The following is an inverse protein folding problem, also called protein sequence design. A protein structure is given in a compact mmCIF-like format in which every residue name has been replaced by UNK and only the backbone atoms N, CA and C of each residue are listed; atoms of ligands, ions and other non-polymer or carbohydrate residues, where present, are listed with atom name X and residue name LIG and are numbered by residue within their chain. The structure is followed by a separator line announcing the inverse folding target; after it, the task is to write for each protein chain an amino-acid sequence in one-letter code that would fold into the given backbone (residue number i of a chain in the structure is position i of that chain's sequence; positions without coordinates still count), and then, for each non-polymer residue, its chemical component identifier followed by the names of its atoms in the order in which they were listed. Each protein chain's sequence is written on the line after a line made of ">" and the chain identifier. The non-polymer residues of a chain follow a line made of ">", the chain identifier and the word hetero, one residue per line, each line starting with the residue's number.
data_IF_799083042422
#
_entry.id   IF_799083042422
#
_cell.length_a   1.000
_cell.length_b   1.000
_cell.length_c   1.000
_cell.angle_alpha   90.00
_cell.angle_beta   90.00
_cell.angle_gamma   90.00
#
_symmetry.space_group_name_H-M   'P 1'
#
loop_
_entity.id
_entity.type
_entity.pdbx_description
1 polymer ?
#
# COMPACT_ATOMS: atom_id res chain seq x y z
N UNK A 1 0.39 10.36 3.18
CA UNK A 1 1.48 11.61 2.45
C UNK A 1 0.73 13.10 3.39
N UNK A 2 0.09 13.40 2.31
CA UNK A 2 -0.85 14.75 2.73
C UNK A 2 -1.15 15.38 3.94
N UNK A 3 -1.31 13.90 4.84
CA UNK A 3 -1.93 14.19 5.88
C UNK A 3 -0.91 14.49 6.95
N UNK A 4 0.54 13.97 6.85
CA UNK A 4 1.75 14.90 7.18
C UNK A 4 2.74 15.99 7.49
N UNK A 5 2.19 15.96 5.56
CA UNK A 5 2.71 17.40 5.25
C UNK A 5 1.49 18.92 5.59
N UNK A 6 0.47 18.40 5.49
CA UNK A 6 -0.63 19.49 6.37
C UNK A 6 -0.43 19.49 7.72
N UNK A 7 -0.34 18.49 8.70
CA UNK A 7 0.16 18.23 9.79
C UNK A 7 1.03 18.93 10.11
N UNK A 8 2.19 19.15 9.72
CA UNK A 8 3.12 19.77 10.14
C UNK A 8 3.26 21.09 9.76
N UNK A 9 2.42 21.69 8.41
CA UNK A 9 1.79 22.78 8.13
C UNK A 9 1.41 23.82 9.15
N UNK A 10 0.25 22.99 9.55
CA UNK A 10 -0.53 23.75 10.23
C UNK A 10 -0.06 24.00 11.45
N UNK A 11 0.71 22.70 12.38
CA UNK A 11 0.97 22.93 13.74
C UNK A 11 2.35 23.94 13.78
N UNK A 12 3.34 24.05 12.68
CA UNK A 12 4.14 25.33 12.85
C UNK A 12 3.72 26.18 12.12
N UNK A 13 2.67 26.98 11.49
CA UNK A 13 1.99 27.78 11.68
C UNK A 13 1.29 28.07 12.90
N UNK A 14 0.46 27.27 13.43
CA UNK A 14 -0.47 27.75 14.57
C UNK A 14 0.62 28.00 15.46
N UNK A 15 1.87 26.85 15.65
CA UNK A 15 2.78 27.54 17.05
C UNK A 15 3.30 29.16 16.83
N UNK A 16 3.75 29.51 15.47
CA UNK A 16 4.08 30.79 15.22
C UNK A 16 3.47 32.05 15.26
N UNK A 17 1.75 31.89 15.37
CA UNK A 17 0.83 32.82 15.96
C UNK A 17 1.06 32.82 17.37
N UNK A 18 1.98 32.26 17.80
CA UNK A 18 1.72 32.19 19.66
C UNK A 18 3.77 32.61 19.86
N UNK A 19 4.57 32.93 18.56
CA UNK A 19 6.28 33.62 18.53
C UNK A 19 7.09 32.24 19.25
N UNK A 20 6.68 31.06 18.80
CA UNK A 20 7.17 30.34 18.86
C UNK A 20 7.85 29.74 17.95
N UNK A 21 9.57 30.57 17.41
CA UNK A 21 9.84 30.57 15.98
C UNK A 21 11.30 29.76 16.17
N UNK A 22 11.52 29.21 17.47
CA UNK A 22 13.33 28.60 17.47
C UNK A 22 12.65 27.33 16.35
N UNK A 23 13.83 26.78 15.98
CA UNK A 23 14.39 25.34 15.54
C UNK A 23 13.69 24.10 16.50
N UNK A 24 13.49 24.78 17.88
CA UNK A 24 13.23 22.94 18.49
C UNK A 24 12.11 23.12 18.75
N UNK A 25 11.47 24.69 18.96
CA UNK A 25 9.74 24.81 18.67
C UNK A 25 9.19 24.49 17.76
N UNK A 26 10.05 24.41 16.18
CA UNK A 26 9.19 24.03 15.03
C UNK A 26 9.82 22.43 14.86
N UNK A 27 10.55 21.71 15.15
CA UNK A 27 11.05 20.62 15.28
C UNK A 27 9.97 19.93 16.03
N UNK A 28 9.52 19.92 17.55
CA UNK A 28 8.12 20.11 18.20
C UNK A 28 6.94 20.02 17.87
N UNK A 29 6.95 21.09 17.46
CA UNK A 29 5.36 21.35 16.53
C UNK A 29 4.93 20.19 15.55
N UNK A 30 6.20 19.63 14.51
CA UNK A 30 6.13 18.74 13.94
C UNK A 30 5.55 17.63 14.41
N UNK A 31 6.71 17.22 14.99
CA UNK A 31 6.65 15.88 15.53
C UNK A 31 6.22 15.66 16.73
N UNK A 32 5.97 16.50 17.64
CA UNK A 32 5.05 16.41 19.26
C UNK A 32 4.32 17.27 19.62
N UNK A 33 3.49 18.04 18.26
CA UNK A 33 3.04 19.43 18.54
C UNK A 33 1.97 18.84 20.04
N UNK A 34 1.69 18.20 20.80
CA UNK A 34 0.85 18.06 22.08
C UNK A 34 1.14 18.68 23.51
N UNK A 35 2.73 18.43 23.01
CA UNK A 35 3.90 19.03 24.04
C UNK A 35 4.20 20.37 24.35
N UNK A 36 4.09 20.90 22.83
CA UNK A 36 3.93 22.38 22.55
C UNK A 36 2.89 23.01 23.01
N UNK A 37 1.69 22.38 22.09
CA UNK A 37 0.25 22.57 22.69
C UNK A 37 0.38 23.05 24.00
N UNK A 38 0.76 21.95 24.98
CA UNK A 38 0.66 21.55 26.30
C UNK A 38 1.43 23.41 26.71
N UNK A 39 2.45 23.12 26.01
CA UNK A 39 3.51 24.17 26.64
C UNK A 39 2.77 25.99 26.69
N UNK A 40 2.41 25.82 25.48
CA UNK A 40 1.44 26.92 24.85
C UNK A 40 0.27 27.36 25.74
N UNK A 41 -1.05 26.44 26.39
CA UNK A 41 -1.67 26.44 27.22
C UNK A 41 -1.16 27.27 28.42
N UNK A 42 -0.38 26.56 29.32
CA UNK A 42 0.02 27.01 30.52
C UNK A 42 0.87 27.99 30.42
N UNK A 43 1.12 28.69 29.34
CA UNK A 43 1.94 29.79 29.32
C UNK A 43 1.55 31.20 29.81
N UNK A 44 -0.36 30.94 30.00
CA UNK A 44 -0.98 31.84 30.65
C UNK A 44 -1.41 33.57 29.66
N UNK A 45 -0.28 33.31 29.03
CA UNK A 45 -0.16 34.83 28.08
C UNK A 45 -0.99 34.15 26.58
N UNK A 46 -2.42 34.40 26.25
CA UNK A 46 -2.87 34.68 24.99
C UNK A 46 -3.38 34.90 23.92
N UNK A 47 -2.55 36.07 24.46
CA UNK A 47 -2.64 37.47 23.56
C UNK A 47 -1.73 36.45 22.12
N UNK A 48 -2.32 36.50 21.30
CA UNK A 48 -1.54 36.36 19.75
C UNK A 48 -1.29 37.85 19.34
N UNK A 49 -0.19 37.68 18.74
CA UNK A 49 0.63 38.72 18.84
C UNK A 49 -0.20 39.27 16.93
N UNK A 50 -0.93 40.39 16.80
CA UNK A 50 -1.40 40.72 15.67
C UNK A 50 -0.46 41.02 14.50
N UNK A 51 -0.04 39.47 14.13
CA UNK A 51 0.46 39.54 13.20
C UNK A 51 0.09 40.24 11.28
N UNK A 52 0.04 40.71 11.71
CA UNK A 52 -0.13 41.72 9.88
C UNK A 52 0.70 40.86 9.21
N UNK A 53 0.35 39.92 8.37
CA UNK A 53 1.15 38.62 7.28
C UNK A 53 1.60 39.75 6.31
N UNK A 54 0.33 40.88 6.05
CA UNK A 54 1.37 41.30 4.77
C UNK A 54 2.03 41.86 4.88
N UNK A 55 2.44 42.74 5.91
CA UNK A 55 3.79 43.32 6.44
C UNK A 55 4.62 42.80 7.15
N UNK A 56 4.82 41.50 7.54
CA UNK A 56 6.33 41.23 8.17
C UNK A 56 7.44 40.89 7.28
N UNK A 57 8.23 41.59 7.97
CA UNK A 57 9.83 41.63 7.25
C UNK A 57 10.06 40.33 7.03
N UNK A 58 9.46 39.09 7.73
CA UNK A 58 10.01 37.77 7.63
C UNK A 58 9.22 37.24 6.62
N UNK A 59 8.38 37.23 5.68
CA UNK A 59 7.86 36.76 4.53
C UNK A 59 8.61 36.53 3.43
N UNK A 60 9.77 37.38 3.58
CA UNK A 60 10.43 36.91 2.29
C UNK A 60 11.73 35.76 3.25
N UNK A 61 11.55 35.56 4.01
CA UNK A 61 12.65 34.64 4.63
C UNK A 61 12.64 33.36 4.40
N UNK A 62 13.36 32.27 4.33
CA UNK A 62 13.31 30.86 4.19
C UNK A 62 12.99 30.64 5.94
N UNK A 63 12.10 29.32 6.13
CA UNK A 63 11.84 28.65 7.22
C UNK A 63 12.01 27.13 7.17
N UNK A 64 11.97 26.72 7.91
CA UNK A 64 12.59 25.24 7.99
C UNK A 64 11.66 24.19 7.56
N UNK A 65 10.51 24.54 7.13
CA UNK A 65 9.38 23.53 6.28
C UNK A 65 9.47 24.13 4.91
N UNK A 66 9.97 24.92 4.28
CA UNK A 66 10.64 25.17 2.68
C UNK A 66 11.90 23.81 2.47
N UNK A 67 12.87 23.95 3.59
CA UNK A 67 13.66 22.57 3.65
C UNK A 67 13.31 21.62 3.32
N UNK A 68 12.50 21.30 4.60
CA UNK A 68 11.27 19.77 4.43
C UNK A 68 10.73 20.19 3.05
N UNK A 69 10.27 20.62 2.36
CA UNK A 69 9.39 20.58 1.00
C UNK A 69 10.54 20.09 0.02
N UNK A 70 11.42 20.71 -0.21
CA UNK A 70 12.12 20.38 -0.68
C UNK A 70 13.26 18.77 -0.41
N UNK A 71 13.54 18.80 0.64
CA UNK A 71 13.75 17.18 0.75
C UNK A 71 12.85 16.10 0.62
N UNK A 72 11.63 16.18 0.71
CA UNK A 72 10.23 15.85 0.58
C UNK A 72 10.25 15.14 -1.51
N UNK A 73 10.56 16.38 -1.80
CA UNK A 73 9.94 16.33 -3.26
C UNK A 73 11.31 15.97 -4.33
N UNK A 74 12.88 15.46 -3.40
CA UNK A 74 13.90 14.82 -3.74
C UNK A 74 14.95 14.62 -2.55
N UNK A 75 14.63 13.40 -2.03
CA UNK A 75 15.20 12.72 -0.94
C UNK A 75 16.85 12.89 -1.24
N UNK A 76 17.41 13.65 0.21
CA UNK A 76 18.79 14.19 -0.03
C UNK A 76 19.59 15.11 -0.75
N UNK A 77 19.16 14.90 -1.96
CA UNK A 77 19.32 15.84 -3.41
C UNK A 77 18.60 17.18 -3.01
N UNK A 78 17.32 17.20 -2.71
CA UNK A 78 16.42 18.31 -2.03
C UNK A 78 16.76 19.09 -1.54
N UNK A 79 17.47 18.52 -0.21
CA UNK A 79 17.95 19.26 0.93
C UNK A 79 19.65 19.47 0.68
N UNK A 80 20.29 19.07 0.06
CA UNK A 80 21.12 19.71 -0.78
C UNK A 80 21.06 20.72 -1.42
N UNK A 81 20.25 20.40 -2.89
CA UNK A 81 19.78 21.91 -3.39
C UNK A 81 19.48 23.22 -2.36
N UNK A 82 18.25 22.95 -1.83
CA UNK A 82 18.15 24.16 -0.49
C UNK A 82 19.24 24.40 0.15
N UNK A 83 20.03 23.47 0.73
CA UNK A 83 21.56 24.33 1.27
C UNK A 83 22.59 24.92 0.11
N UNK A 84 22.64 24.67 -0.88
CA UNK A 84 23.32 25.29 -1.97
C UNK A 84 22.39 26.53 -2.26
N UNK A 85 21.27 26.77 -2.34
CA UNK A 85 20.63 27.80 -3.02
C UNK A 85 21.03 29.07 -1.96
N UNK A 86 20.64 28.48 -0.56
CA UNK A 86 20.58 29.12 0.88
C UNK A 86 21.74 30.02 0.84
N UNK A 87 23.21 28.88 0.89
CA UNK A 87 24.31 29.46 0.26
C UNK A 87 24.91 30.71 -0.38
N UNK A 88 24.28 30.38 -1.23
CA UNK A 88 24.19 31.53 -2.99
C UNK A 88 23.07 33.09 -2.84
N UNK A 89 22.23 32.66 -2.16
CA UNK A 89 21.13 33.54 -2.20
C UNK A 89 20.73 34.43 -1.07
N UNK A 90 21.45 35.04 -0.49
CA UNK A 90 20.94 36.15 0.64
C UNK A 90 19.67 36.68 0.28
N UNK A 91 19.27 37.04 1.72
CA UNK A 91 17.88 37.59 2.09
C UNK A 91 17.97 39.05 1.56
N UNK A 92 16.87 39.68 1.08
CA UNK A 92 16.86 40.77 0.72
C UNK A 92 15.52 40.89 1.24
N UNK A 93 15.44 42.50 1.68
CA UNK A 93 14.16 43.02 2.44
C UNK A 93 12.92 43.01 1.38
N UNK A 94 11.70 42.72 1.91
CA UNK A 94 10.51 42.24 1.02
C UNK A 94 10.38 41.83 -0.02
N UNK A 95 11.33 40.96 -0.55
CA UNK A 95 11.47 39.73 -1.70
C UNK A 95 11.76 38.33 -0.95
N UNK A 96 11.42 37.50 -1.53
CA UNK A 96 11.31 36.30 -1.47
C UNK A 96 12.63 35.62 -1.58
N UNK A 97 13.09 35.00 -0.57
CA UNK A 97 14.30 34.15 -0.89
C UNK A 97 14.30 33.07 -2.25
N UNK A 98 15.26 32.48 -2.71
CA UNK A 98 14.95 31.69 -4.25
C UNK A 98 14.46 30.36 -3.35
N UNK A 99 15.43 29.93 -1.66
CA UNK A 99 14.96 28.85 -1.24
C UNK A 99 13.40 28.47 -0.88
N UNK A 100 12.76 29.99 -0.49
CA UNK A 100 11.73 30.34 0.36
C UNK A 100 10.49 30.14 -1.30
N UNK A 101 10.84 30.50 -2.33
CA UNK A 101 10.07 30.84 -3.69
C UNK A 101 10.15 29.18 -3.95
N UNK A 102 11.01 28.43 -3.90
CA UNK A 102 11.10 26.87 -4.62
C UNK A 102 10.11 26.26 -3.55
N UNK A 103 10.77 26.40 -2.30
CA UNK A 103 9.20 25.10 -1.31
C UNK A 103 8.00 25.68 -1.06
N UNK A 104 8.04 27.06 -1.12
CA UNK A 104 6.52 27.33 -1.40
C UNK A 104 5.64 26.19 -2.42
N UNK A 105 6.65 26.75 -3.70
CA UNK A 105 5.70 26.05 -4.96
C UNK A 105 6.23 24.88 -4.71
N UNK A 106 6.75 24.07 -4.34
CA UNK A 106 7.07 22.66 -4.24
C UNK A 106 6.13 22.00 -3.10
N UNK A 107 5.79 22.90 -2.22
CA UNK A 107 4.77 22.80 -1.22
C UNK A 107 3.38 22.54 -1.74
N UNK A 108 3.55 23.80 -2.22
CA UNK A 108 2.22 23.67 -3.01
C UNK A 108 1.47 22.52 -4.43
N UNK A 109 2.71 22.59 -5.12
CA UNK A 109 2.65 21.06 -5.79
C UNK A 109 2.14 19.75 -5.09
N UNK A 110 3.01 19.35 -4.09
CA UNK A 110 2.99 18.54 -3.18
C UNK A 110 1.56 18.28 -2.65
N UNK A 111 0.79 19.13 -2.07
CA UNK A 111 -0.23 18.77 -1.41
C UNK A 111 -1.49 18.96 -2.48
N UNK A 112 -1.36 19.89 -3.50
CA UNK A 112 -2.26 20.03 -4.18
C UNK A 112 -1.85 18.39 -5.20
N UNK A 113 -1.27 18.28 -5.60
CA UNK A 113 -1.29 16.39 -6.33
C UNK A 113 -1.42 15.13 -5.58
N UNK A 114 -1.06 15.28 -3.99
CA UNK A 114 -1.65 14.21 -3.03
C UNK A 114 -2.99 14.11 -3.05
N UNK A 115 -3.90 15.69 -2.91
CA UNK A 115 -5.22 15.66 -2.81
C UNK A 115 -5.83 15.10 -4.14
N UNK A 116 -5.31 15.59 -5.28
CA UNK A 116 -5.90 15.21 -6.86
C UNK A 116 -5.61 13.72 -6.74
N UNK A 117 -4.87 13.26 -6.39
CA UNK A 117 -4.78 11.64 -6.41
C UNK A 117 -5.12 10.94 -5.58
N UNK A 118 -5.45 11.36 -4.00
CA UNK A 118 -5.93 10.56 -3.12
C UNK A 118 -7.90 10.71 -3.19
N UNK A 119 -8.11 11.95 -4.24
CA UNK A 119 -9.81 12.09 -3.70
C UNK A 119 -10.46 11.93 -5.11
N UNK A 120 -9.61 12.73 -6.39
CA UNK A 120 -10.46 12.77 -7.25
C UNK A 120 -9.58 11.62 -8.63
N UNK A 121 -8.55 11.55 -9.09
CA UNK A 121 -8.14 10.44 -9.70
C UNK A 121 -6.87 10.08 -9.41
N UNK A 122 -6.40 8.85 -10.07
CA UNK A 122 -5.58 8.30 -9.90
C UNK A 122 -4.88 7.36 -11.48
N UNK A 123 -3.51 7.53 -11.72
CA UNK A 123 -3.24 7.52 -13.11
C UNK A 123 -2.60 5.87 -12.78
N UNK A 124 -3.25 4.90 -13.75
CA UNK A 124 -2.64 3.27 -13.67
C UNK A 124 -2.17 3.23 -14.95
N UNK A 125 -1.62 1.95 -14.71
CA UNK A 125 -0.73 1.20 -16.27
C UNK A 125 -1.31 -0.01 -16.33
N UNK A 126 -1.90 -0.40 -17.08
CA UNK A 126 -2.11 -1.75 -17.82
C UNK A 126 -1.38 -2.88 -17.25
N UNK A 127 -1.03 -4.13 -16.19
CA UNK A 127 0.19 -4.57 -16.55
C UNK A 127 -0.30 -6.04 -16.91
N UNK A 128 -1.39 -6.96 -17.50
CA UNK A 128 -1.81 -7.80 -17.86
C UNK A 128 -2.81 -7.70 -18.84
N UNK A 129 -2.79 -9.13 -19.61
CA UNK A 129 -4.08 -8.94 -20.79
C UNK A 129 -5.14 -9.25 -20.15
N UNK A 130 -5.70 -9.46 -19.36
CA UNK A 130 -7.10 -9.91 -18.13
C UNK A 130 -7.87 -9.42 -18.87
N UNK A 131 -7.97 -8.16 -19.76
CA UNK A 131 -8.72 -7.15 -19.63
C UNK A 131 -8.67 -6.81 -21.46
N UNK A 132 -7.80 -7.43 -22.00
CA UNK A 132 -7.98 -7.53 -23.93
C UNK A 132 -9.30 -7.28 -24.30
N UNK A 133 -9.01 -6.73 -25.25
CA UNK A 133 -10.71 -6.21 -26.20
C UNK A 133 -10.73 -5.04 -25.74
N UNK A 134 -10.70 -4.95 -24.55
CA UNK A 134 -11.73 -3.15 -23.74
C UNK A 134 -9.81 -2.73 -23.60
N UNK A 135 -8.97 -2.95 -22.93
CA UNK A 135 -7.47 -2.27 -22.68
C UNK A 135 -6.68 -3.53 -22.74
N UNK A 136 -5.90 -2.70 -23.53
CA UNK A 136 -4.47 -3.00 -23.83
C UNK A 136 -3.08 -3.43 -22.38
N UNK A 137 -2.70 -4.28 -22.27
CA UNK A 137 -1.23 -4.19 -22.09
C UNK A 137 -0.41 -3.12 -21.95
N UNK A 138 -0.03 -2.19 -21.26
CA UNK A 138 0.75 -1.32 -21.29
C UNK A 138 -0.48 0.16 -21.52
N UNK A 139 -1.14 0.25 -22.00
CA UNK A 139 -2.49 1.24 -21.76
C UNK A 139 -1.98 1.80 -20.32
N UNK A 140 -2.17 3.46 -20.41
CA UNK A 140 -2.48 4.37 -19.25
C UNK A 140 -3.79 4.75 -19.10
N UNK A 141 -4.60 4.77 -17.81
CA UNK A 141 -5.81 5.03 -17.62
C UNK A 141 -5.93 6.09 -15.99
N UNK A 142 -6.91 6.87 -16.43
CA UNK A 142 -7.31 7.55 -15.04
C UNK A 142 -8.16 6.86 -14.33
N UNK A 143 -8.46 6.34 -13.16
CA UNK A 143 -9.48 6.10 -12.43
C UNK A 143 -10.49 7.66 -11.68
N UNK A 144 -11.16 7.80 -12.25
CA UNK A 144 -12.07 8.47 -11.35
C UNK A 144 -12.51 7.85 -10.13
N UNK A 145 -11.92 8.54 -9.15
CA UNK A 145 -12.28 8.07 -7.64
C UNK A 145 -13.59 8.59 -7.35
N UNK A 146 -14.47 9.69 -8.08
CA UNK A 146 -15.78 10.55 -7.29
C UNK A 146 -16.78 9.66 -7.76
N UNK A 147 -16.46 8.59 -9.24
CA UNK A 147 -17.97 7.90 -9.34
C UNK A 147 -18.17 7.24 -8.55
N UNK A 148 -17.18 6.05 -7.64
CA UNK A 148 -17.81 5.57 -6.56
C UNK A 148 -17.66 5.51 -5.07
N UNK A 149 -17.15 7.17 -4.98
CA UNK A 149 -16.56 7.84 -4.11
C UNK A 149 -15.03 7.35 -3.57
N UNK A 150 -14.17 8.71 -2.98
CA UNK A 150 -13.07 8.46 -2.69
C UNK A 150 -12.89 7.46 -1.28
N UNK A 151 -11.95 6.49 -1.50
CA UNK A 151 -11.32 6.22 0.26
C UNK A 151 -10.27 7.22 1.02
N UNK A 152 -10.77 7.22 1.98
CA UNK A 152 -9.89 7.69 3.12
C UNK A 152 -8.72 7.08 3.58
N UNK A 153 -7.79 7.72 3.54
CA UNK A 153 -6.14 6.93 3.88
C UNK A 153 -6.33 6.45 4.99
N UNK A 154 -6.28 4.63 4.73
CA UNK A 154 -6.15 4.36 6.35
C UNK A 154 -4.85 4.74 6.98
N UNK A 155 -3.48 4.66 5.94
CA UNK A 155 -2.40 4.97 6.33
C UNK A 155 -1.95 6.23 6.27
N UNK A 156 -2.79 7.62 7.24
CA UNK A 156 -2.60 9.22 7.07
C UNK A 156 -1.18 9.44 6.87
N UNK A 157 -0.12 8.71 7.53
CA UNK A 157 1.08 8.94 7.88
C UNK A 157 1.76 7.90 6.87
N UNK A 158 1.96 8.76 5.51
CA UNK A 158 2.80 8.48 4.15
C UNK A 158 3.67 9.18 3.42
N UNK A 159 4.45 8.43 3.23
CA UNK A 159 5.39 9.34 2.12
C UNK A 159 4.45 9.97 0.68
N UNK A 160 4.46 11.04 0.60
CA UNK A 160 4.08 11.57 -0.36
C UNK A 160 4.41 11.34 -1.60
N UNK A 161 2.83 10.96 -2.61
CA UNK A 161 3.06 10.25 -3.63
C UNK A 161 3.99 8.61 -4.29
N UNK A 162 4.21 8.29 -2.95
CA UNK A 162 5.34 7.12 -2.96
C UNK A 162 4.15 5.90 -2.44
N UNK A 163 3.84 4.99 -3.05
CA UNK A 163 2.79 3.88 -2.78
C UNK A 163 3.30 2.83 -1.34
N UNK A 164 4.15 2.17 -1.63
CA UNK A 164 4.86 1.15 -0.80
C UNK A 164 6.15 1.38 -0.15
N UNK A 165 6.94 1.26 -1.04
CA UNK A 165 8.77 1.53 -0.58
C UNK A 165 9.28 2.90 -1.23
N UNK A 166 9.73 3.94 -0.42
CA UNK A 166 10.38 4.92 -0.86
C UNK A 166 11.89 4.57 -1.58
N UNK A 167 11.39 4.68 -3.12
CA UNK A 167 13.35 5.22 -3.78
C UNK A 167 13.91 5.07 -3.45
N UNK A 168 14.79 3.92 -3.78
CA UNK A 168 16.61 4.11 -3.74
C UNK A 168 16.75 3.48 -2.25
N UNK A 169 15.92 3.85 -1.19
CA UNK A 169 16.57 3.63 0.46
C UNK A 169 15.33 2.29 0.51
N UNK A 170 14.68 1.51 -0.40
CA UNK A 170 13.58 0.02 0.02
C UNK A 170 13.07 0.30 1.32
N UNK A 171 12.76 1.51 1.63
CA UNK A 171 12.03 1.65 3.47
C UNK A 171 10.59 1.65 2.95
N UNK A 172 9.70 1.29 4.02
CA UNK A 172 8.13 1.59 3.82
C UNK A 172 7.74 2.87 3.72
N UNK A 173 7.20 3.96 2.87
CA UNK A 173 6.78 5.02 2.59
C UNK A 173 5.87 5.26 3.44
N UNK A 174 5.01 4.36 4.52
CA UNK A 174 4.05 4.19 5.80
C UNK A 174 4.68 3.60 7.14
N UNK A 175 3.92 4.29 7.64
CA UNK A 175 4.48 3.89 9.23
C UNK A 175 2.64 3.47 9.76
N UNK A 176 2.52 2.31 10.62
CA UNK A 176 1.43 2.10 11.33
C UNK A 176 1.22 2.77 12.50
N UNK A 177 1.92 3.90 13.39
CA UNK A 177 1.59 4.30 14.50
C UNK A 177 0.35 5.05 14.24
N UNK A 178 -0.27 5.28 13.30
CA UNK A 178 -1.57 5.89 13.13
C UNK A 178 -3.03 5.21 12.13
N UNK A 179 -3.54 4.71 12.18
CA UNK A 179 -4.36 4.29 11.26
C UNK A 179 -5.70 4.22 11.47
N UNK A 180 -6.13 5.29 10.36
CA UNK A 180 -7.75 5.27 10.43
C UNK A 180 -8.33 4.11 10.19
N UNK A 181 -9.75 4.16 10.35
CA UNK A 181 -10.51 2.83 10.11
C UNK A 181 -11.03 3.36 8.24
N UNK A 182 -11.51 1.89 7.82
CA UNK A 182 -11.59 1.93 6.17
C UNK A 182 -12.89 2.80 6.04
N UNK A 183 -12.65 4.01 5.58
CA UNK A 183 -14.27 4.95 5.23
C UNK A 183 -14.19 5.19 3.10
N UNK A 184 -15.56 5.31 2.86
CA UNK A 184 -15.89 5.52 2.14
C UNK A 184 -16.47 7.10 1.89
N UNK A 185 -16.20 8.10 0.93
CA UNK A 185 -17.03 9.03 1.04
C UNK A 185 -18.15 9.00 -0.02
N UNK A 186 -18.87 9.58 -0.12
CA UNK A 186 -20.33 9.06 -1.24
C UNK A 186 -19.87 9.49 -2.68
N UNK A 187 -20.27 8.66 -3.14
CA UNK A 187 -19.79 8.95 -4.74
C UNK A 187 -21.18 9.57 -5.35
N UNK A 188 -20.79 10.05 -6.72
CA UNK A 188 -22.15 10.56 -7.48
C UNK A 188 -22.45 9.30 -8.33
N UNK A 189 -22.27 8.08 -8.34
CA UNK A 189 -22.56 7.30 -9.21
C UNK A 189 -22.90 5.75 -8.87
N UNK A 190 -23.88 5.17 -8.61
CA UNK A 190 -24.06 3.39 -8.08
C UNK A 190 -23.37 2.61 -9.23
N UNK A 191 -22.32 1.14 -8.83
CA UNK A 191 -22.16 0.62 -9.50
C UNK A 191 -23.06 -0.38 -10.32
N UNK A 192 -22.85 -0.36 -11.77
CA UNK A 192 -23.74 -1.17 -12.65
C UNK A 192 -22.94 -2.44 -13.28
N UNK A 193 -23.77 -3.19 -13.88
CA UNK A 193 -23.64 -4.72 -14.44
C UNK A 193 -22.66 -3.86 -15.58
N UNK A 194 -21.48 -4.42 -16.26
CA UNK A 194 -20.62 -4.23 -16.89
C UNK A 194 -19.75 -3.12 -16.52
N UNK A 195 -19.44 -2.62 -15.93
CA UNK A 195 -18.81 -0.96 -15.32
C UNK A 195 -17.09 -2.03 -15.25
N UNK A 196 -16.42 -1.34 -15.72
CA UNK A 196 -15.18 -1.24 -15.69
C UNK A 196 -14.71 -0.81 -14.12
N UNK A 197 -14.23 -1.62 -13.22
CA UNK A 197 -13.67 -1.16 -11.75
C UNK A 197 -12.84 -1.25 -11.74
N UNK A 198 -12.20 -0.46 -10.80
CA UNK A 198 -10.82 -1.07 -10.00
C UNK A 198 -11.16 -1.08 -8.53
N UNK A 199 -10.49 -2.05 -7.92
CA UNK A 199 -10.55 -2.40 -6.58
C UNK A 199 -9.07 -3.00 -6.19
N UNK A 200 -9.08 -2.81 -4.98
CA UNK A 200 -7.88 -3.46 -3.95
C UNK A 200 -8.45 -5.18 -4.08
N UNK A 201 -7.06 -6.13 -4.32
CA UNK A 201 -7.36 -7.71 -4.24
C UNK A 201 -7.45 -7.86 -2.75
N UNK A 202 -8.73 -8.70 -2.58
CA UNK A 202 -9.15 -8.75 -1.39
C UNK A 202 -8.37 -9.91 -0.54
N UNK A 203 -7.70 -10.19 -0.63
CA UNK A 203 -6.29 -10.99 0.22
C UNK A 203 -5.98 -10.91 1.56
N UNK A 204 -7.28 -9.95 2.03
CA UNK A 204 -6.83 -9.28 3.70
C UNK A 204 -5.46 -8.22 3.72
N UNK A 205 -5.52 -8.20 5.04
CA UNK A 205 -4.09 -6.85 5.46
C UNK A 205 -2.87 -7.49 5.78
N UNK A 206 -2.60 -9.01 6.06
CA UNK A 206 -1.27 -9.57 6.03
C UNK A 206 -1.14 -10.39 4.54
N UNK A 207 0.38 -10.12 4.20
CA UNK A 207 1.21 -10.85 3.28
C UNK A 207 2.42 -11.63 3.97
N UNK A 208 2.59 -12.78 3.02
CA UNK A 208 4.17 -13.48 3.40
C UNK A 208 5.15 -12.28 2.85
N UNK A 209 6.17 -12.11 3.69
CA UNK A 209 7.25 -11.14 3.29
C UNK A 209 8.06 -12.06 2.30
N UNK A 210 8.61 -11.18 0.99
CA UNK A 210 9.66 -12.15 0.01
C UNK A 210 10.67 -11.01 -0.23
N UNK A 211 12.21 -10.37 0.18
CA UNK A 211 12.71 -9.63 -0.51
C UNK A 211 12.93 -9.28 -1.70
N UNK A 212 12.63 -10.73 -2.19
CA UNK A 212 13.42 -11.34 -3.57
C UNK A 212 12.21 -11.01 -4.94
N UNK A 213 11.08 -10.36 -4.28
CA UNK A 213 9.93 -9.97 -5.19
C UNK A 213 10.04 -8.76 -5.53
N UNK A 214 9.73 -8.16 -6.84
CA UNK A 214 9.86 -6.70 -7.47
C UNK A 214 9.23 -5.99 -6.32
N UNK A 215 9.49 -4.42 -5.79
CA UNK A 215 8.98 -3.85 -5.02
C UNK A 215 9.23 -4.29 -3.84
N UNK A 216 9.71 -5.56 -2.92
CA UNK A 216 9.88 -5.47 -1.86
C UNK A 216 8.86 -5.90 -0.91
N UNK A 217 8.44 -5.17 -0.54
CA UNK A 217 7.14 -5.15 0.23
C UNK A 217 5.96 -5.94 -0.21
N UNK A 218 5.47 -6.14 -1.52
CA UNK A 218 4.39 -6.85 -1.88
C UNK A 218 3.44 -7.66 -1.61
N UNK A 219 4.77 -8.82 -1.21
CA UNK A 219 4.79 -10.20 -0.19
C UNK A 219 3.67 -11.26 -0.91
N UNK A 220 4.03 -12.40 -0.87
CA UNK A 220 2.96 -13.20 -1.07
C UNK A 220 1.19 -13.23 -0.34
N UNK A 221 0.17 -13.85 -0.96
CA UNK A 221 -0.87 -14.02 -0.29
C UNK A 221 -1.01 -14.61 0.70
N UNK A 222 -1.06 -14.40 1.75
CA UNK A 222 -0.73 -14.83 3.10
C UNK A 222 -2.30 -16.35 3.11
N UNK A 223 -3.62 -15.25 2.26
CA UNK A 223 -4.70 -16.28 2.91
C UNK A 223 -4.73 -17.16 2.05
N UNK A 224 -4.41 -17.30 1.07
CA UNK A 224 -4.15 -18.24 -0.55
C UNK A 224 -3.36 -19.74 0.36
N UNK A 225 -1.76 -19.01 0.57
CA UNK A 225 -1.12 -19.90 1.07
C UNK A 225 -1.55 -20.87 2.60
N UNK A 226 -2.10 -19.60 3.29
CA UNK A 226 -2.73 -20.57 4.35
C UNK A 226 -3.54 -21.51 4.02
N UNK A 227 -4.44 -21.37 2.95
CA UNK A 227 -5.39 -22.22 2.69
C UNK A 227 -4.34 -23.33 2.02
N UNK A 228 -3.93 -23.21 0.75
CA UNK A 228 -2.95 -24.13 0.55
C UNK A 228 -2.13 -25.13 1.53
N UNK A 229 -1.82 -24.37 2.55
CA UNK A 229 -0.87 -25.14 3.58
C UNK A 229 -1.68 -25.86 4.48
N UNK A 230 -3.08 -25.91 4.54
CA UNK A 230 -3.94 -26.42 5.15
C UNK A 230 -4.10 -27.76 4.42
N UNK A 231 -5.11 -27.54 3.01
CA UNK A 231 -4.38 -28.83 2.48
C UNK A 231 -3.63 -29.91 2.42
N UNK A 232 -2.79 -28.98 2.29
CA UNK A 232 -1.50 -30.04 1.94
C UNK A 232 -1.18 -30.80 3.56
N UNK A 233 -1.34 -30.01 4.53
CA UNK A 233 -1.11 -30.59 6.04
C UNK A 233 -2.47 -31.89 6.27
N UNK A 234 -3.85 -31.84 5.62
CA UNK A 234 -5.08 -32.43 5.60
C UNK A 234 -4.49 -33.52 4.69
N UNK A 235 -4.31 -33.39 3.69
CA UNK A 235 -3.73 -34.64 3.01
C UNK A 235 -2.49 -35.53 3.82
N UNK A 236 -1.41 -34.52 4.47
CA UNK A 236 -0.61 -35.23 4.94
C UNK A 236 -1.04 -36.57 5.95
N UNK A 237 -2.22 -35.66 6.65
CA UNK A 237 -2.52 -36.29 7.87
C UNK A 237 -3.45 -37.75 7.35
N UNK A 238 -3.79 -37.30 6.20
CA UNK A 238 -4.85 -38.62 5.80
C UNK A 238 -3.93 -39.11 4.52
N UNK A 239 -3.49 -40.11 5.21
CA UNK A 239 -1.86 -40.94 3.65
C UNK A 239 -3.02 -41.39 2.45
N UNK A 240 -4.52 -42.17 3.03
CA UNK A 240 -5.18 -42.79 2.14
C UNK A 240 -5.75 -42.04 0.91
N UNK A 241 -5.66 -40.52 1.43
CA UNK A 241 -6.40 -39.47 -0.07
C UNK A 241 -5.40 -39.65 -0.86
N UNK A 242 -4.08 -39.52 -0.63
CA UNK A 242 -3.10 -39.49 -1.55
C UNK A 242 -3.08 -40.51 -2.13
N UNK A 243 -3.20 -42.07 -1.70
CA UNK A 243 -3.17 -43.07 -2.24
C UNK A 243 -4.49 -43.18 -3.10
N UNK A 244 -5.63 -42.63 -2.97
CA UNK A 244 -6.56 -43.27 -3.83
C UNK A 244 -6.70 -41.70 -5.10
N UNK A 245 -5.89 -40.58 -4.37
CA UNK A 245 -5.81 -39.83 -5.46
C UNK A 245 -4.93 -40.72 -7.08
N UNK A 246 -3.79 -41.28 -6.34
CA UNK A 246 -2.89 -42.16 -7.55
C UNK A 246 -3.63 -43.10 -8.05
N UNK A 247 -4.59 -43.81 -7.55
CA UNK A 247 -5.20 -45.36 -7.95
C UNK A 247 -6.62 -44.49 -8.88
N UNK A 248 -7.17 -43.38 -8.33
CA UNK A 248 -8.14 -42.75 -9.09
C UNK A 248 -6.94 -41.85 -11.06
N UNK A 249 -5.85 -41.77 -10.72
CA UNK A 249 -5.40 -41.32 -11.61
C UNK A 249 -4.45 -42.36 -12.98
N UNK A 250 -4.35 -43.05 -11.78
CA UNK A 250 -3.77 -44.25 -12.74
C UNK A 250 -4.94 -45.25 -13.21
N UNK A 251 -6.43 -45.22 -12.96
CA UNK A 251 -7.39 -45.06 -13.34
C UNK A 251 -8.15 -44.67 -14.69
N UNK A 252 -7.61 -43.38 -14.80
CA UNK A 252 -8.41 -42.89 -15.83
C UNK A 252 -7.52 -43.01 -17.13
N UNK A 253 -6.04 -42.82 -16.69
CA UNK A 253 -4.64 -43.06 -17.71
C UNK A 253 -5.45 -44.59 -18.34
N UNK A 254 -5.10 -45.56 -17.52
CA UNK A 254 -6.04 -46.72 -18.51
C UNK A 254 -6.82 -47.20 -19.10
N UNK A 255 -8.27 -46.01 -18.59
CA UNK A 255 -9.15 -46.15 -19.64
C UNK A 255 -9.23 -44.94 -20.22
N UNK A 256 -8.37 -44.29 -20.27
CA UNK A 256 -8.46 -43.16 -22.05
C UNK A 256 -8.34 -43.70 -22.82
N UNK A 257 -8.61 -43.49 -23.94
CA UNK A 257 -8.74 -43.89 -25.63
C UNK A 257 -7.76 -43.31 -26.06
N UNK A 258 -7.01 -44.19 -26.74
CA UNK A 258 -5.40 -43.82 -27.08
C UNK A 258 -5.22 -43.04 -28.03
N UNK A 259 -6.08 -41.60 -28.18
CA UNK A 259 -5.71 -40.67 -28.62
C UNK A 259 -5.56 -39.47 -28.68
N UNK A 260 -4.93 -39.26 -26.92
CA UNK A 260 -4.34 -37.95 -26.41
C UNK A 260 -2.72 -38.11 -26.94
N UNK A 261 -2.63 -37.31 -27.83
CA UNK A 261 -0.91 -36.74 -28.51
C UNK A 261 0.30 -36.57 -27.61
N UNK A 262 -0.29 -36.18 -26.32
CA UNK A 262 0.65 -35.81 -25.17
C UNK A 262 0.60 -36.59 -23.60
N UNK A 263 1.56 -37.34 -23.86
CA UNK A 263 1.50 -38.35 -22.49
C UNK A 263 1.04 -37.32 -21.19
N UNK A 264 2.15 -36.12 -20.88
CA UNK A 264 2.47 -35.20 -20.30
C UNK A 264 0.97 -34.22 -19.85
N UNK A 265 0.15 -33.88 -20.91
CA UNK A 265 -1.29 -33.92 -20.89
C UNK A 265 -1.99 -34.65 -20.48
N UNK A 266 -2.02 -35.80 -20.58
CA UNK A 266 -3.07 -36.79 -20.24
C UNK A 266 -2.44 -37.14 -18.81
N UNK A 267 -1.15 -36.92 -18.19
CA UNK A 267 -1.09 -37.05 -16.77
C UNK A 267 -1.60 -35.95 -15.96
N UNK A 268 -1.10 -34.22 -16.60
CA UNK A 268 -1.77 -33.29 -15.81
C UNK A 268 -3.33 -33.52 -15.74
N UNK A 269 -4.08 -33.92 -17.02
CA UNK A 269 -5.68 -33.89 -16.80
C UNK A 269 -5.97 -35.20 -15.49
N UNK A 270 -5.43 -36.24 -15.83
CA UNK A 270 -5.89 -37.14 -15.21
C UNK A 270 -5.77 -36.59 -13.63
N UNK A 271 -4.51 -35.95 -13.33
CA UNK A 271 -4.15 -35.46 -11.79
C UNK A 271 -5.44 -34.70 -10.81
N UNK A 272 -5.48 -33.53 -12.21
CA UNK A 272 -7.02 -32.66 -12.34
C UNK A 272 -7.86 -33.32 -11.73
N UNK A 273 -8.52 -34.27 -12.93
CA UNK A 273 -9.49 -34.93 -12.26
C UNK A 273 -9.51 -35.65 -11.16
N UNK A 274 -8.61 -36.68 -10.95
CA UNK A 274 -8.42 -37.77 -9.84
C UNK A 274 -8.56 -36.51 -8.68
N UNK A 275 -8.09 -35.53 -8.58
CA UNK A 275 -8.27 -34.33 -7.06
C UNK A 275 -9.66 -33.63 -7.31
N UNK A 276 -10.03 -33.74 -8.42
CA UNK A 276 -11.57 -33.26 -8.61
C UNK A 276 -12.39 -34.01 -7.85
N UNK A 277 -12.75 -35.36 -8.08
CA UNK A 277 -13.15 -36.44 -7.55
C UNK A 277 -12.67 -36.83 -5.74
N UNK A 278 -11.71 -36.33 -5.35
CA UNK A 278 -11.13 -36.55 -4.09
C UNK A 278 -12.61 -35.66 -3.47
N UNK A 279 -12.10 -33.85 -4.14
CA UNK A 279 -12.99 -33.39 -3.42
C UNK A 279 -14.31 -33.45 -3.37
N UNK A 280 -15.14 -33.89 -4.29
CA UNK A 280 -16.58 -34.44 -4.07
C UNK A 280 -16.67 -35.38 -3.07
N UNK A 281 -16.01 -36.27 -2.92
CA UNK A 281 -15.96 -37.52 -1.65
C UNK A 281 -15.36 -37.04 -0.24
N UNK A 282 -14.79 -36.56 -0.35
CA UNK A 282 -13.85 -36.04 0.93
C UNK A 282 -13.71 -34.50 1.45
N UNK A 283 -14.26 -33.77 0.64
CA UNK A 283 -13.99 -32.51 0.83
C UNK A 283 -14.76 -31.73 1.65
N UNK A 284 -16.06 -32.64 2.02
CA UNK A 284 -16.71 -32.05 3.23
C UNK A 284 -15.99 -32.27 4.92
N UNK A 285 -15.25 -32.94 5.00
CA UNK A 285 -14.71 -33.54 6.22
C UNK A 285 -13.44 -32.58 6.00
N UNK A 286 -12.77 -32.21 5.30
CA UNK A 286 -12.23 -30.83 5.02
C UNK A 286 -12.87 -29.34 5.31
N UNK A 287 -13.89 -28.96 4.78
CA UNK A 287 -14.42 -28.20 5.08
C UNK A 287 -15.16 -28.26 6.62
N UNK A 288 -15.48 -28.78 7.18
CA UNK A 288 -15.47 -29.07 8.43
C UNK A 288 -14.75 -28.48 9.44
N UNK A 289 -13.61 -28.95 9.23
CA UNK A 289 -12.19 -28.75 9.80
C UNK A 289 -11.72 -27.87 9.09
N UNK A 290 -12.28 -27.08 8.52
CA UNK A 290 -11.03 -26.05 7.93
C UNK A 290 -10.24 -25.14 8.66
N UNK A 291 -10.92 -24.57 9.85
CA UNK A 291 -10.45 -23.88 10.88
C UNK A 291 -9.23 -24.34 11.67
N UNK A 292 -9.67 -26.05 12.10
CA UNK A 292 -8.62 -26.56 12.77
C UNK A 292 -6.93 -26.91 11.91
N UNK A 293 -7.22 -27.01 10.41
CA UNK A 293 -6.31 -26.97 9.15
C UNK A 293 -5.54 -25.80 9.32
N UNK A 294 -6.29 -24.92 9.10
CA UNK A 294 -5.63 -23.26 9.32
C UNK A 294 -5.12 -22.82 10.63
N UNK A 295 -5.59 -23.34 11.48
CA UNK A 295 -5.26 -22.65 12.70
C UNK A 295 -3.29 -23.81 12.65
N UNK A 296 -3.52 -24.83 12.23
CA UNK A 296 -2.14 -25.74 11.76
C UNK A 296 -1.35 -24.89 10.90
N UNK A 297 -1.71 -24.38 9.70
CA UNK A 297 -0.99 -24.00 8.81
C UNK A 297 -0.33 -22.37 8.99
N UNK A 298 -1.44 -21.49 10.07
CA UNK A 298 -0.63 -20.19 10.47
C UNK A 298 0.34 -20.23 11.46
N UNK A 299 0.10 -21.65 12.46
CA UNK A 299 1.40 -22.08 13.14
C UNK A 299 2.53 -22.20 12.93
N UNK A 300 2.53 -22.88 11.50
CA UNK A 300 3.45 -23.40 10.66
C UNK A 300 4.31 -21.95 9.98
N UNK A 301 3.52 -21.15 9.12
CA UNK A 301 3.86 -20.40 8.68
C UNK A 301 5.09 -18.92 9.25
N UNK A 302 4.40 -19.19 10.73
CA UNK A 302 5.02 -18.21 11.25
C UNK A 302 6.21 -19.03 12.25
N UNK A 303 6.69 -20.40 12.27
CA UNK A 303 7.21 -20.72 13.21
C UNK A 303 8.57 -20.99 11.83
N UNK A 304 8.23 -21.65 10.92
CA UNK A 304 9.10 -22.42 9.90
C UNK A 304 10.01 -21.67 9.13
N UNK A 305 8.89 -20.66 8.32
CA UNK A 305 9.37 -19.23 8.01
C UNK A 305 9.36 -19.84 6.55
N UNK A 306 8.57 -20.96 6.01
CA UNK A 306 8.50 -21.85 4.75
C UNK A 306 7.36 -21.79 4.47
N UNK A 307 6.91 -21.90 3.25
CA UNK A 307 5.18 -21.68 2.71
C UNK A 307 5.43 -22.31 1.35
N UNK A 308 4.73 -23.02 1.24
CA UNK A 308 4.12 -23.83 -0.40
C UNK A 308 3.42 -22.73 -1.32
N UNK A 309 4.38 -22.19 -2.45
CA UNK A 309 3.67 -21.90 -3.21
C UNK A 309 3.40 -22.24 -4.87
N UNK A 310 2.11 -22.67 -5.00
CA UNK A 310 2.01 -23.35 -6.29
C UNK A 310 2.44 -22.31 -7.56
N UNK A 311 2.94 -20.95 -7.29
CA UNK A 311 2.79 -20.29 -8.54
C UNK A 311 4.13 -20.09 -9.41
N UNK A 312 5.03 -20.58 -8.04
CA UNK A 312 6.69 -20.42 -8.10
C UNK A 312 7.29 -22.20 -8.48
N UNK A 313 5.70 -22.95 -8.24
CA UNK A 313 6.37 -24.51 -8.42
C UNK A 313 7.05 -24.93 -7.11
N UNK A 314 7.17 -24.58 -6.56
CA UNK A 314 7.32 -25.09 -4.81
C UNK A 314 7.84 -24.57 -3.25
N UNK A 315 8.56 -25.50 -2.73
CA UNK A 315 8.68 -24.59 -1.34
C UNK A 315 9.37 -22.84 -1.54
N UNK A 316 8.87 -21.79 -1.29
CA UNK A 316 9.42 -20.51 -0.90
C UNK A 316 9.95 -20.29 0.87
N UNK A 317 10.74 -19.94 0.61
CA UNK A 317 11.81 -19.40 2.16
C UNK A 317 11.09 -17.92 2.20
N UNK A 318 10.44 -17.55 3.55
CA UNK A 318 9.91 -16.07 3.51
C UNK A 318 10.35 -15.17 5.26
N UNK A 319 10.62 -14.27 4.87
CA UNK A 319 11.58 -13.20 5.83
C UNK A 319 9.88 -13.06 6.82
N UNK A 320 9.19 -13.27 6.99
CA UNK A 320 8.02 -13.13 7.80
C UNK A 320 7.13 -12.59 7.19
N UNK A 321 5.94 -12.40 8.13
CA UNK A 321 4.50 -11.45 8.01
C UNK A 321 4.59 -10.13 7.70
N UNK A 322 4.18 -9.34 6.67
CA UNK A 322 3.90 -8.07 6.95
C UNK A 322 2.17 -7.81 6.66
N UNK A 323 1.79 -6.44 7.48
CA UNK A 323 0.84 -6.08 7.54
C UNK A 323 0.68 -4.91 6.24
N UNK A 324 -0.12 -5.01 5.41
CA UNK A 324 -0.32 -4.05 4.00
C UNK A 324 -1.70 -3.53 4.44
N UNK A 325 -2.21 -2.66 5.00
CA UNK A 325 -3.68 -1.63 4.94
C UNK A 325 -4.16 -1.96 3.46
N UNK A 326 -5.47 -1.95 3.56
CA UNK A 326 -6.64 -1.78 2.32
C UNK A 326 -5.84 -0.53 1.07
N UNK A 327 -5.69 0.57 1.83
CA UNK A 327 -4.57 1.47 0.86
C UNK A 327 -3.55 1.41 0.25
N UNK A 328 -2.78 -0.08 0.35
CA UNK A 328 -1.36 -0.19 0.31
C UNK A 328 -1.59 -1.29 -0.85
N UNK A 329 -2.76 -1.76 -0.71
CA UNK A 329 -2.98 -3.39 -2.03
C UNK A 329 -2.71 -3.04 -3.12
N UNK A 330 -2.54 -3.73 -3.68
CA UNK A 330 -2.43 -3.88 -5.14
C UNK A 330 -3.71 -3.49 -5.81
N UNK A 331 -3.77 -2.95 -6.63
CA UNK A 331 -5.06 -2.72 -7.55
C UNK A 331 -5.50 -3.64 -8.88
N UNK A 332 -6.50 -4.19 -8.80
CA UNK A 332 -6.76 -4.54 -10.05
C UNK A 332 -8.04 -4.01 -10.55
N UNK A 333 -7.97 -4.11 -12.16
CA UNK A 333 -8.72 -3.55 -12.66
C UNK A 333 -9.71 -4.87 -13.72
N UNK A 334 -10.72 -5.01 -13.11
CA UNK A 334 -12.13 -5.77 -14.04
C UNK A 334 -13.37 -5.17 -14.05
N UNK A 335 -14.19 -5.87 -15.17
CA UNK A 335 -15.51 -5.79 -15.29
C UNK A 335 -16.25 -6.36 -14.19
N UNK A 336 -17.40 -5.40 -14.20
CA UNK A 336 -18.32 -6.49 -12.77
C UNK A 336 -19.35 -6.99 -13.67
N UNK A 337 -20.25 -8.03 -12.97
CA UNK A 337 -20.62 -9.12 -13.89
C UNK A 337 -21.49 -9.75 -12.56
N UNK A 338 -22.82 -9.39 -12.41
CA UNK A 338 -23.75 -9.38 -11.32
C UNK A 338 -25.34 -9.39 -11.24
#
# INVERSE_FOLDING_TARGET
>A
GVHLVMWSVLNTSYVRKFGYYSLVDTLQGVFFPYILLAKIANAGDTTLPDTNWANSKEIGDREWGDHLALFLSLPILGHALALGLAAVTRPKPGKKTKVKEWGDSILFALVAASIIRTYVFEPFQIPTGSMEKTLLVGDFLFVNKLAYGPKVPVTPLSYPLVHNTVPWVDIKSYTGLETSNYTRLPGFSDINRNDVVVFNYPSGDTAVYDPRMPNGLMGHDYHGIVIKEAIRLWKNDNPYISKLQFKIKDSIIANSPGGIGNMQELDMWALQEAERRIWTVNGEEFVNNIDVWKKKARKMLAEEKIAFDQSSGGIIEHYGLIYRPVDKRENYIKRCVG
#
